data_IF_369170357108
#
_entry.id   IF_369170357108
#
_cell.length_a   1.000
_cell.length_b   1.000
_cell.length_c   1.000
_cell.angle_alpha   90.00
_cell.angle_beta   90.00
_cell.angle_gamma   90.00
#
_symmetry.space_group_name_H-M   'P 1'
#
loop_
_entity.id
_entity.type
_entity.pdbx_description
1 polymer ?
#
# COMPACT_ATOMS: atom_id res chain seq x y z
N UNK A 1 -19.85 15.02 50.41
CA UNK A 1 -18.14 14.19 50.47
C UNK A 1 -18.93 12.69 49.99
N UNK A 2 -18.03 12.00 48.91
CA UNK A 2 -18.63 11.23 48.01
C UNK A 2 -17.16 10.43 47.83
N UNK A 3 -17.03 9.45 48.86
CA UNK A 3 -16.10 8.44 48.33
C UNK A 3 -15.26 7.37 47.79
N UNK A 4 -14.04 7.67 47.03
CA UNK A 4 -13.73 6.88 46.42
C UNK A 4 -12.91 5.95 46.49
N UNK A 5 -13.58 4.55 46.30
CA UNK A 5 -13.41 3.49 46.69
C UNK A 5 -11.66 2.76 45.53
N UNK A 6 -11.41 2.24 46.64
CA UNK A 6 -10.03 2.18 46.03
C UNK A 6 -9.95 0.69 45.01
N UNK A 7 -9.10 1.02 43.90
CA UNK A 7 -9.12 -0.09 42.74
C UNK A 7 -7.52 -0.95 43.80
N UNK A 8 -8.24 -2.06 43.82
CA UNK A 8 -6.53 -3.12 44.62
C UNK A 8 -5.71 -3.52 43.27
N UNK A 9 -4.93 -3.53 43.05
CA UNK A 9 -3.90 -4.29 42.53
C UNK A 9 -4.13 -5.21 41.88
N UNK A 10 -3.81 -5.64 41.03
CA UNK A 10 -3.60 -7.02 40.06
C UNK A 10 -2.11 -6.74 39.50
N UNK A 11 -1.38 -7.08 39.90
CA UNK A 11 -0.05 -7.30 39.29
C UNK A 11 0.19 -8.82 38.64
N UNK A 12 -0.24 -8.50 37.76
CA UNK A 12 0.39 -10.16 36.91
C UNK A 12 1.98 -9.90 36.61
N UNK A 13 2.51 -11.14 37.44
CA UNK A 13 3.79 -11.46 37.27
C UNK A 13 3.81 -12.35 35.85
N UNK A 14 4.28 -12.27 34.69
CA UNK A 14 4.61 -12.47 33.26
C UNK A 14 6.06 -13.31 33.42
N UNK A 15 6.28 -14.69 33.60
CA UNK A 15 7.60 -15.25 33.37
C UNK A 15 8.28 -15.52 32.23
N UNK A 16 8.86 -13.94 31.65
CA UNK A 16 9.79 -14.93 30.20
C UNK A 16 10.46 -15.59 30.36
N UNK A 17 9.84 -16.75 29.62
CA UNK A 17 10.91 -17.77 29.40
C UNK A 17 11.69 -17.54 27.99
N UNK A 18 13.21 -17.26 28.11
CA UNK A 18 13.75 -17.19 27.00
C UNK A 18 14.15 -18.73 26.49
N UNK A 19 13.57 -18.85 25.31
CA UNK A 19 14.29 -20.27 24.41
C UNK A 19 15.01 -19.61 23.04
N UNK A 20 16.47 -19.67 23.61
CA UNK A 20 17.17 -19.52 22.40
C UNK A 20 17.41 -20.55 21.16
N UNK A 21 17.35 -20.04 20.03
CA UNK A 21 17.13 -21.75 18.93
C UNK A 21 18.31 -20.90 18.40
N UNK A 22 19.56 -21.65 18.63
CA UNK A 22 20.34 -21.02 17.81
C UNK A 22 20.62 -23.02 16.56
N UNK A 23 20.47 -22.38 15.42
CA UNK A 23 20.91 -23.19 14.38
C UNK A 23 21.64 -22.50 13.56
N UNK A 24 22.91 -23.57 12.79
CA UNK A 24 24.17 -23.02 12.14
C UNK A 24 23.80 -23.05 10.86
N UNK A 25 24.42 -21.61 9.74
CA UNK A 25 25.04 -21.52 8.84
C UNK A 25 25.41 -23.45 8.02
N UNK A 26 24.73 -23.34 6.57
CA UNK A 26 25.24 -23.88 5.80
C UNK A 26 24.92 -23.38 4.02
N UNK A 27 25.89 -23.01 3.77
CA UNK A 27 26.45 -21.78 2.57
C UNK A 27 26.76 -22.77 1.25
N UNK A 28 25.82 -23.14 0.51
CA UNK A 28 25.73 -23.80 -1.21
C UNK A 28 26.09 -22.64 -1.97
N UNK A 29 27.62 -22.65 -1.97
CA UNK A 29 27.87 -21.27 -3.52
C UNK A 29 27.49 -22.00 -4.55
N UNK A 30 26.73 -22.00 -5.42
CA UNK A 30 26.27 -22.77 -6.62
C UNK A 30 26.86 -21.31 -8.04
N UNK A 31 28.24 -22.06 -8.77
CA UNK A 31 28.66 -21.41 -10.03
C UNK A 31 27.40 -20.55 -10.97
N UNK A 32 27.70 -19.35 -11.80
CA UNK A 32 27.19 -19.20 -12.73
C UNK A 32 27.91 -19.84 -13.95
N UNK A 33 27.22 -20.14 -14.83
CA UNK A 33 27.25 -21.42 -16.04
C UNK A 33 27.49 -20.24 -17.16
N UNK A 34 28.46 -20.01 -17.47
CA UNK A 34 28.34 -19.19 -18.86
C UNK A 34 27.54 -19.54 -19.88
N UNK A 35 26.66 -18.21 -20.23
CA UNK A 35 26.03 -18.60 -21.72
C UNK A 35 26.81 -17.25 -22.53
N UNK A 36 27.07 -18.10 -24.11
CA UNK A 36 27.58 -17.30 -24.61
C UNK A 36 26.63 -15.96 -25.29
N UNK A 37 27.55 -15.20 -25.87
CA UNK A 37 27.42 -13.94 -26.37
C UNK A 37 27.48 -14.72 -27.53
N UNK A 38 26.52 -15.07 -28.78
CA UNK A 38 26.45 -14.86 -30.18
C UNK A 38 25.92 -13.73 -30.76
N UNK A 39 27.38 -13.05 -31.26
CA UNK A 39 27.06 -11.67 -32.02
C UNK A 39 27.07 -12.00 -33.52
N UNK A 40 25.67 -11.57 -33.41
CA UNK A 40 24.89 -11.57 -34.69
C UNK A 40 24.92 -10.26 -35.72
N UNK A 41 26.21 -9.79 -36.20
CA UNK A 41 26.70 -8.89 -37.41
C UNK A 41 25.64 -8.78 -38.72
N UNK A 42 24.79 -7.67 -39.01
CA UNK A 42 23.89 -7.53 -40.15
C UNK A 42 24.78 -6.75 -41.10
N UNK A 43 24.49 -6.82 -42.27
CA UNK A 43 25.13 -6.13 -43.32
C UNK A 43 24.65 -4.56 -43.35
N UNK A 44 26.32 -4.46 -44.26
CA UNK A 44 25.59 -2.87 -44.85
C UNK A 44 25.45 -3.05 -46.81
N UNK A 45 24.69 -2.63 -46.78
CA UNK A 45 24.63 -2.57 -48.45
C UNK A 45 22.71 -1.63 -47.87
N UNK A 46 21.94 -1.04 -49.07
CA UNK A 46 21.97 -0.91 -50.45
C UNK A 46 21.40 0.85 -50.81
N UNK A 47 22.54 1.79 -51.45
CA UNK A 47 21.75 2.45 -51.90
C UNK A 47 20.14 2.48 -52.79
N UNK A 48 19.31 3.62 -52.55
CA UNK A 48 18.24 3.60 -53.62
C UNK A 48 17.96 4.93 -53.69
N UNK A 49 18.24 5.84 -54.86
CA UNK A 49 17.99 6.62 -55.46
C UNK A 49 16.64 6.86 -55.59
N UNK A 50 15.46 7.67 -55.14
CA UNK A 50 13.95 8.10 -54.83
C UNK A 50 14.19 9.28 -55.10
N UNK A 51 13.66 9.86 -56.14
CA UNK A 51 13.10 10.92 -56.61
C UNK A 51 12.49 11.77 -56.01
N UNK A 52 12.09 12.79 -56.22
CA UNK A 52 11.68 14.10 -55.28
C UNK A 52 10.31 13.75 -55.09
N UNK A 53 9.57 13.19 -54.25
CA UNK A 53 8.21 13.18 -54.63
C UNK A 53 7.32 14.74 -53.65
N UNK A 54 6.56 15.62 -54.73
CA UNK A 54 6.52 16.97 -53.93
C UNK A 54 5.54 16.31 -52.60
N UNK A 55 5.82 17.44 -52.03
CA UNK A 55 5.46 17.36 -51.05
C UNK A 55 3.99 18.73 -51.11
N UNK A 56 2.56 17.90 -50.45
CA UNK A 56 1.37 18.08 -50.05
C UNK A 56 1.43 19.38 -49.16
N UNK A 57 1.52 20.53 -49.23
CA UNK A 57 1.39 21.23 -47.85
C UNK A 57 0.83 20.98 -46.98
N UNK A 58 1.41 20.44 -45.96
CA UNK A 58 0.69 19.95 -44.50
C UNK A 58 -0.25 21.31 -43.76
N UNK A 59 -0.94 21.40 -44.22
CA UNK A 59 -1.89 22.52 -43.31
C UNK A 59 -1.17 22.23 -41.90
N UNK A 60 -1.14 23.21 -41.23
CA UNK A 60 -0.25 23.44 -39.27
C UNK A 60 -1.44 23.56 -39.01
N UNK A 61 -2.46 22.40 -38.50
CA UNK A 61 -3.00 22.44 -37.48
C UNK A 61 -2.22 22.62 -36.42
N UNK A 62 -2.20 23.57 -35.79
CA UNK A 62 -1.67 23.44 -34.26
C UNK A 62 -2.48 23.03 -33.49
N UNK A 63 -1.88 21.08 -33.70
CA UNK A 63 -2.55 20.67 -32.43
C UNK A 63 -1.68 21.09 -31.36
N UNK A 64 -1.88 21.51 -30.16
CA UNK A 64 -1.71 22.10 -28.77
C UNK A 64 -1.33 20.88 -28.59
N UNK A 65 -0.16 20.91 -28.12
CA UNK A 65 0.93 19.56 -27.68
C UNK A 65 -0.23 19.53 -26.07
N UNK A 66 -0.96 18.31 -26.04
CA UNK A 66 -1.58 18.02 -24.64
C UNK A 66 -0.39 17.56 -23.60
N UNK A 67 0.02 18.07 -23.06
CA UNK A 67 0.56 18.45 -21.76
C UNK A 67 0.78 16.90 -21.31
N UNK A 68 2.09 16.14 -20.96
CA UNK A 68 2.12 14.70 -20.73
C UNK A 68 0.92 14.90 -19.19
N UNK A 69 1.04 13.68 -18.60
CA UNK A 69 0.41 13.95 -17.53
C UNK A 69 1.11 13.80 -16.39
N UNK A 70 0.25 14.78 -15.38
CA UNK A 70 1.17 14.99 -14.42
C UNK A 70 1.79 13.86 -13.35
N UNK A 71 3.57 14.10 -13.22
CA UNK A 71 4.07 12.63 -12.79
C UNK A 71 4.77 11.49 -13.74
N UNK A 72 4.27 11.89 -15.02
CA UNK A 72 4.77 11.00 -15.58
C UNK A 72 6.47 11.25 -16.18
N UNK A 73 7.18 10.42 -16.41
CA UNK A 73 8.24 10.52 -17.08
C UNK A 73 8.73 11.97 -17.51
N UNK A 74 7.75 11.87 -18.70
CA UNK A 74 7.79 12.98 -20.08
C UNK A 74 7.53 13.95 -18.56
N UNK A 75 6.53 14.33 -18.01
CA UNK A 75 6.48 15.69 -17.25
C UNK A 75 7.69 15.78 -16.27
N UNK A 76 8.23 14.86 -15.81
CA UNK A 76 9.16 15.70 -15.02
C UNK A 76 10.77 15.90 -15.86
N UNK A 77 10.55 15.30 -17.21
CA UNK A 77 11.82 16.19 -18.05
C UNK A 77 11.77 17.37 -18.82
N UNK A 78 10.48 17.62 -18.78
CA UNK A 78 10.26 19.28 -19.01
C UNK A 78 11.36 20.13 -19.07
N UNK A 79 11.73 21.27 -19.21
CA UNK A 79 12.54 22.57 -18.55
C UNK A 79 11.26 23.26 -18.11
N UNK A 80 10.85 22.91 -17.10
CA UNK A 80 9.72 24.01 -16.71
C UNK A 80 10.41 24.19 -14.75
N UNK A 81 9.99 25.34 -13.94
CA UNK A 81 11.06 25.23 -12.95
C UNK A 81 10.20 24.07 -11.78
N UNK A 82 9.16 24.02 -11.99
CA UNK A 82 7.97 23.32 -11.02
C UNK A 82 8.93 21.41 -10.65
N UNK A 83 8.85 21.32 -12.56
CA UNK A 83 9.31 19.78 -12.89
C UNK A 83 10.33 19.67 -12.38
N UNK A 84 11.19 20.32 -12.67
CA UNK A 84 12.79 20.16 -12.12
C UNK A 84 12.65 20.30 -10.81
N UNK A 85 11.82 20.78 -9.84
CA UNK A 85 12.43 20.65 -8.17
C UNK A 85 11.40 19.60 -7.85
N UNK A 86 10.23 19.20 -8.60
CA UNK A 86 9.67 17.46 -8.61
C UNK A 86 11.02 16.74 -8.66
N UNK A 87 11.36 17.02 -9.73
CA UNK A 87 12.54 15.66 -10.33
C UNK A 87 13.75 15.49 -9.23
N UNK A 88 13.76 16.58 -8.61
CA UNK A 88 15.34 16.41 -7.86
C UNK A 88 14.72 15.96 -6.49
N UNK A 89 13.30 15.99 -6.03
CA UNK A 89 12.87 15.50 -4.96
C UNK A 89 12.99 13.85 -4.74
N UNK A 90 12.43 13.96 -6.27
CA UNK A 90 12.28 12.20 -6.67
C UNK A 90 13.89 11.58 -6.57
N UNK A 91 14.35 12.20 -6.95
CA UNK A 91 16.03 11.50 -7.52
C UNK A 91 16.51 11.16 -6.53
N UNK A 92 17.13 9.89 -6.29
CA UNK A 92 18.56 9.98 -5.76
C UNK A 92 19.45 10.73 -5.52
N UNK A 93 20.33 11.36 -4.19
CA UNK A 93 21.31 12.41 -4.34
C UNK A 93 22.20 12.13 -5.47
N UNK A 94 22.81 10.81 -5.56
CA UNK A 94 24.06 10.85 -6.63
C UNK A 94 23.42 10.68 -8.22
N UNK A 95 22.38 10.86 -8.32
CA UNK A 95 21.80 11.08 -9.68
C UNK A 95 20.98 12.79 -9.46
N UNK A 96 20.61 13.52 -8.72
CA UNK A 96 20.23 14.68 -8.48
C UNK A 96 21.13 15.68 -8.74
N UNK A 97 22.41 15.20 -8.41
CA UNK A 97 23.54 16.56 -8.05
C UNK A 97 24.05 16.87 -9.78
N UNK A 98 23.59 15.52 -10.36
CA UNK A 98 24.14 15.62 -11.71
C UNK A 98 22.92 16.68 -12.72
N UNK A 99 21.76 16.87 -12.14
CA UNK A 99 20.66 17.14 -12.96
C UNK A 99 21.21 18.87 -12.55
N UNK A 100 20.78 19.90 -14.33
CA UNK A 100 20.71 21.06 -13.91
C UNK A 100 20.08 21.79 -13.24
N UNK A 101 20.15 22.81 -12.25
CA UNK A 101 19.43 23.52 -11.58
C UNK A 101 18.64 24.64 -12.27
N UNK A 102 19.28 25.30 -13.24
CA UNK A 102 18.30 26.20 -14.58
C UNK A 102 17.46 25.01 -15.61
N UNK A 103 16.54 25.55 -15.61
CA UNK A 103 15.72 25.01 -17.09
C UNK A 103 15.89 25.37 -18.15
N UNK A 104 16.93 26.11 -18.24
CA UNK A 104 17.03 26.64 -19.81
C UNK A 104 18.63 25.31 -20.22
N UNK A 105 19.43 24.91 -19.26
CA UNK A 105 20.01 24.44 -19.61
C UNK A 105 19.81 22.53 -19.44
N UNK A 106 19.97 22.39 -20.91
CA UNK A 106 18.86 20.87 -21.19
C UNK A 106 19.30 19.92 -20.70
N UNK A 107 19.15 18.63 -19.76
CA UNK A 107 19.49 17.18 -19.19
C UNK A 107 20.61 16.56 -20.35
N UNK A 108 21.60 16.72 -20.30
CA UNK A 108 22.52 15.39 -20.65
C UNK A 108 22.12 14.36 -20.71
N UNK A 109 21.85 14.08 -22.03
CA UNK A 109 21.48 12.65 -22.74
C UNK A 109 21.72 11.15 -21.99
N UNK A 110 22.91 11.20 -21.23
CA UNK A 110 23.28 10.13 -20.32
C UNK A 110 22.36 9.92 -19.02
N UNK A 111 22.67 11.26 -19.10
CA UNK A 111 21.66 11.80 -17.48
C UNK A 111 20.66 11.43 -17.59
N UNK A 112 19.59 11.93 -18.63
CA UNK A 112 18.90 11.29 -18.45
C UNK A 112 18.23 9.85 -19.36
N UNK A 113 18.93 9.41 -19.77
CA UNK A 113 18.44 7.63 -19.85
C UNK A 113 19.05 7.14 -18.38
N UNK A 114 19.98 7.45 -17.20
CA UNK A 114 19.65 7.38 -16.24
C UNK A 114 18.63 7.58 -14.92
N UNK A 115 18.18 8.74 -15.29
CA UNK A 115 16.82 8.99 -14.99
C UNK A 115 15.43 8.45 -15.33
N UNK A 116 15.78 7.86 -16.59
CA UNK A 116 14.53 7.30 -17.43
C UNK A 116 14.32 5.63 -16.51
N UNK A 117 15.83 5.03 -16.42
CA UNK A 117 16.20 3.54 -15.55
C UNK A 117 15.89 3.58 -14.26
N UNK A 118 15.87 5.08 -13.53
CA UNK A 118 15.89 4.97 -12.24
C UNK A 118 14.29 4.86 -12.15
N UNK A 119 13.62 5.45 -12.60
CA UNK A 119 11.52 5.36 -12.50
C UNK A 119 11.57 4.41 -13.19
N UNK A 120 11.59 3.78 -14.34
CA UNK A 120 11.55 2.26 -14.55
C UNK A 120 11.85 1.45 -13.76
N UNK A 121 13.09 1.32 -12.62
CA UNK A 121 13.70 0.41 -11.74
C UNK A 121 12.29 0.60 -10.22
N UNK A 122 12.09 1.62 -10.20
CA UNK A 122 11.53 2.35 -9.03
C UNK A 122 9.64 1.91 -9.78
N UNK A 123 9.60 2.08 -11.01
CA UNK A 123 8.15 2.25 -11.33
C UNK A 123 7.83 0.59 -11.56
N UNK A 124 9.00 -0.76 -11.12
CA UNK A 124 8.52 -1.91 -11.27
C UNK A 124 8.30 -2.30 -9.76
N UNK A 125 8.69 -1.03 -8.57
CA UNK A 125 7.96 -1.60 -7.40
C UNK A 125 7.02 -0.23 -7.21
N UNK A 126 6.83 0.56 -8.07
CA UNK A 126 5.63 1.56 -7.75
C UNK A 126 4.28 1.33 -8.96
N UNK A 127 4.59 0.76 -9.51
CA UNK A 127 3.50 0.75 -10.67
C UNK A 127 2.54 -0.51 -9.91
N UNK A 128 3.08 -1.47 -8.80
CA UNK A 128 2.29 -1.76 -8.39
C UNK A 128 1.10 -0.93 -7.77
N UNK A 129 1.17 0.78 -7.65
CA UNK A 129 0.42 1.32 -6.79
C UNK A 129 0.43 2.84 -7.28
N UNK A 130 0.78 3.14 -8.74
CA UNK A 130 0.57 4.55 -8.97
C UNK A 130 0.07 4.53 -10.10
N UNK A 131 -0.42 3.76 -11.14
CA UNK A 131 -1.20 3.77 -12.22
C UNK A 131 -2.74 4.33 -12.49
N UNK A 132 -3.58 4.89 -11.91
CA UNK A 132 -4.61 5.52 -12.06
C UNK A 132 -4.67 6.84 -11.34
N UNK A 133 -4.44 7.74 -12.55
CA UNK A 133 -5.65 9.20 -11.85
C UNK A 133 -7.23 8.72 -12.61
N UNK A 134 -7.66 8.05 -11.58
CA UNK A 134 -8.86 7.35 -11.65
C UNK A 134 -9.06 8.53 -10.18
N UNK A 135 -9.98 9.54 -10.51
CA UNK A 135 -10.73 9.82 -9.27
C UNK A 135 -11.10 8.43 -7.82
N UNK A 136 -10.23 8.26 -7.60
CA UNK A 136 -10.48 7.28 -6.61
C UNK A 136 -11.16 7.37 -5.21
N UNK A 137 -12.72 6.88 -5.22
CA UNK A 137 -13.45 7.16 -4.39
C UNK A 137 -12.50 7.24 -2.99
N UNK A 138 -12.57 8.71 -2.49
CA UNK A 138 -12.27 8.33 -1.06
C UNK A 138 -12.58 7.25 -0.10
N UNK A 139 -11.90 6.63 0.27
CA UNK A 139 -12.06 5.24 0.79
C UNK A 139 -13.17 5.88 2.34
N UNK A 140 -14.13 5.36 2.35
CA UNK A 140 -15.25 5.53 3.17
C UNK A 140 -14.51 5.19 4.68
N UNK A 141 -14.80 7.18 5.25
CA UNK A 141 -14.79 7.55 6.50
C UNK A 141 -14.20 6.47 7.40
N UNK A 142 -13.68 6.05 8.26
CA UNK A 142 -13.50 5.14 9.33
C UNK A 142 -12.70 4.12 8.86
N UNK A 143 -12.66 3.69 7.62
CA UNK A 143 -12.31 2.31 6.81
C UNK A 143 -10.48 2.50 7.50
N UNK A 144 -9.72 1.40 7.53
CA UNK A 144 -8.57 1.12 7.69
C UNK A 144 -7.61 2.31 6.41
N UNK A 145 -8.10 2.35 5.51
CA UNK A 145 -7.23 3.00 4.41
C UNK A 145 -7.57 4.32 4.83
N UNK A 146 -8.95 5.36 5.13
CA UNK A 146 -9.33 6.18 5.45
C UNK A 146 -7.73 6.65 6.17
N UNK A 147 -7.94 5.66 7.95
CA UNK A 147 -7.00 5.90 8.62
C UNK A 147 -5.23 5.88 7.95
N UNK A 148 -5.35 5.25 7.25
CA UNK A 148 -3.69 5.44 6.53
C UNK A 148 -3.18 6.38 5.63
N UNK A 149 -4.28 7.28 5.33
CA UNK A 149 -3.83 8.42 4.23
C UNK A 149 -3.03 9.39 5.61
N UNK A 150 -2.19 10.18 4.50
CA UNK A 150 -1.26 11.29 5.06
C UNK A 150 -1.78 12.79 5.24
N UNK A 151 -3.13 12.52 5.59
CA UNK A 151 -3.68 13.79 5.95
C UNK A 151 -4.16 13.78 7.74
N UNK A 152 -4.06 15.07 8.43
CA UNK A 152 -3.55 15.41 9.67
C UNK A 152 -5.06 15.11 10.51
N UNK A 153 -5.73 15.24 10.05
CA UNK A 153 -7.33 14.65 10.67
C UNK A 153 -7.09 13.22 10.95
N UNK A 154 -6.67 12.68 9.68
CA UNK A 154 -6.46 11.10 9.59
C UNK A 154 -5.70 10.51 10.85
N UNK A 155 -4.93 10.87 10.49
CA UNK A 155 -3.75 10.64 11.45
C UNK A 155 -3.90 11.07 12.97
N UNK A 156 -4.19 11.58 13.08
CA UNK A 156 -5.04 12.12 14.95
C UNK A 156 -5.84 11.09 15.50
N UNK A 157 -6.73 10.92 14.44
CA UNK A 157 -8.24 9.49 14.53
C UNK A 157 -7.49 8.43 15.10
N UNK A 158 -6.27 8.44 13.97
CA UNK A 158 -5.37 6.95 13.73
C UNK A 158 -4.79 6.81 15.62
N UNK A 159 -4.28 7.51 15.91
CA UNK A 159 -3.70 7.59 17.13
C UNK A 159 -5.10 7.64 18.25
N UNK A 160 -5.71 8.48 18.23
CA UNK A 160 -6.85 8.32 19.31
C UNK A 160 -7.37 6.75 18.83
N UNK A 161 -7.60 5.76 17.87
CA UNK A 161 -8.18 4.82 18.10
C UNK A 161 -7.18 3.52 18.09
N UNK A 162 -5.96 3.60 18.22
CA UNK A 162 -4.62 3.26 18.40
C UNK A 162 -4.46 2.36 20.16
N UNK A 163 -4.35 1.46 20.49
CA UNK A 163 -3.79 0.89 21.86
C UNK A 163 -2.73 1.86 21.84
N UNK A 164 -2.45 2.25 23.41
CA UNK A 164 -0.98 3.42 23.60
C UNK A 164 0.41 2.67 22.78
N UNK A 165 0.78 1.50 23.16
CA UNK A 165 1.81 0.97 22.94
C UNK A 165 2.21 0.79 20.97
N UNK A 166 1.03 1.27 20.66
CA UNK A 166 1.00 0.97 18.90
C UNK A 166 1.27 2.28 18.51
N UNK A 167 -0.02 3.40 18.94
CA UNK A 167 -0.31 4.75 19.09
C UNK A 167 1.67 5.30 18.88
N UNK A 168 2.10 5.30 19.98
CA UNK A 168 3.31 6.09 20.01
C UNK A 168 4.44 5.88 18.99
N UNK A 169 3.85 4.61 18.35
CA UNK A 169 5.24 4.68 17.04
C UNK A 169 4.64 5.19 16.05
N UNK A 170 3.53 5.73 16.01
CA UNK A 170 2.81 6.36 14.73
C UNK A 170 3.46 7.60 14.66
N UNK A 171 4.32 8.43 13.60
CA UNK A 171 4.36 9.70 13.50
C UNK A 171 3.48 10.72 13.50
N UNK A 172 3.96 11.90 14.07
CA UNK A 172 2.86 12.96 14.18
C UNK A 172 2.36 13.73 12.93
N UNK A 173 3.79 13.33 12.29
CA UNK A 173 3.97 14.57 11.08
C UNK A 173 2.80 13.68 10.24
N UNK A 174 2.12 14.15 9.28
CA UNK A 174 1.60 13.18 8.26
C UNK A 174 2.65 12.93 7.11
N UNK A 175 2.90 13.98 7.29
CA UNK A 175 4.44 13.54 5.25
C UNK A 175 5.53 12.67 6.11
N UNK A 176 5.69 12.14 7.79
CA UNK A 176 6.47 10.90 7.74
C UNK A 176 5.77 9.67 7.47
N UNK A 177 6.43 8.56 6.87
CA UNK A 177 5.80 7.61 6.08
C UNK A 177 5.38 6.62 7.80
N UNK A 178 4.73 6.04 7.49
CA UNK A 178 4.22 4.57 8.23
C UNK A 178 5.22 3.53 7.90
N UNK A 179 6.23 3.42 8.87
CA UNK A 179 7.15 2.12 8.77
C UNK A 179 6.02 0.72 8.08
N UNK A 180 6.50 0.01 6.79
CA UNK A 180 5.95 -1.06 6.48
C UNK A 180 5.24 -1.81 7.90
N UNK A 181 6.11 -2.21 8.87
CA UNK A 181 6.20 -3.12 10.04
C UNK A 181 5.23 -2.37 10.80
N UNK A 182 5.00 -1.17 10.93
CA UNK A 182 3.94 -0.33 11.76
C UNK A 182 2.48 -0.77 11.40
N UNK A 183 2.43 -0.31 9.97
CA UNK A 183 1.15 -0.30 9.40
C UNK A 183 0.78 -1.83 9.34
N UNK A 184 1.33 -2.86 9.03
CA UNK A 184 0.93 -3.76 9.19
C UNK A 184 0.26 -4.27 10.09
N UNK A 185 1.49 -4.01 11.37
CA UNK A 185 0.33 -4.06 13.16
C UNK A 185 -1.33 -3.52 13.26
N UNK A 186 -0.93 -2.19 12.39
CA UNK A 186 -2.10 -1.70 12.65
C UNK A 186 -3.10 -2.16 11.35
N UNK A 187 -2.88 -2.63 10.50
CA UNK A 187 -3.72 -3.29 9.64
C UNK A 187 -4.57 -4.78 10.40
N UNK A 188 -3.66 -5.22 11.42
CA UNK A 188 -3.90 -6.56 12.02
C UNK A 188 -4.60 -5.76 13.01
N UNK A 189 -4.09 -5.12 14.24
CA UNK A 189 -5.01 -4.54 14.87
C UNK A 189 -6.82 -4.29 14.81
N UNK A 190 -6.35 -3.62 13.32
CA UNK A 190 -7.88 -3.13 12.84
C UNK A 190 -9.13 -4.33 12.68
N UNK A 191 -8.14 -5.39 12.05
CA UNK A 191 -8.49 -6.66 11.20
C UNK A 191 -9.04 -7.42 12.74
N UNK A 192 -8.51 -7.48 13.88
CA UNK A 192 -8.99 -8.00 15.22
C UNK A 192 -10.03 -6.88 15.66
N UNK A 193 -10.18 -5.95 15.83
CA UNK A 193 -10.91 -4.72 16.56
C UNK A 193 -12.52 -5.21 15.47
N UNK A 194 -12.53 -5.37 14.49
CA UNK A 194 -13.50 -5.78 13.55
C UNK A 194 -13.97 -6.87 13.82
N UNK A 195 -13.36 -8.14 14.43
CA UNK A 195 -13.32 -9.39 14.78
C UNK A 195 -14.46 -9.44 16.15
N UNK A 196 -13.79 -8.12 17.15
CA UNK A 196 -14.26 -8.42 18.17
C UNK A 196 -15.48 -7.53 18.26
N UNK A 197 -15.72 -6.34 17.63
CA UNK A 197 -16.71 -5.98 17.35
C UNK A 197 -18.39 -6.60 17.59
N UNK A 198 -18.48 -7.52 16.92
CA UNK A 198 -18.92 -8.85 16.45
C UNK A 198 -19.54 -9.41 17.43
N UNK A 199 -18.31 -9.31 18.67
CA UNK A 199 -19.19 -10.47 19.82
C UNK A 199 -19.78 -9.27 21.24
N UNK A 200 -19.22 -7.96 21.32
CA UNK A 200 -19.67 -7.44 22.16
C UNK A 200 -21.39 -7.12 22.51
N UNK A 201 -21.89 -7.11 23.12
CA UNK A 201 -23.39 -7.38 24.08
C UNK A 201 -23.94 -6.35 23.48
N UNK A 202 -23.68 -5.82 22.26
CA UNK A 202 -24.30 -4.58 21.82
C UNK A 202 -25.11 -4.96 20.87
N UNK A 203 -26.76 -4.44 20.78
CA UNK A 203 -27.70 -4.81 19.77
C UNK A 203 -27.61 -4.29 18.70
N UNK A 204 -26.77 -3.62 17.89
CA UNK A 204 -26.05 -3.14 16.34
C UNK A 204 -24.92 -4.35 16.32
N UNK A 205 -24.04 -4.65 16.95
CA UNK A 205 -22.99 -5.14 16.98
C UNK A 205 -23.88 -6.98 16.95
N UNK A 206 -24.84 -7.19 17.74
CA UNK A 206 -25.50 -8.74 17.79
C UNK A 206 -26.44 -8.72 16.31
N UNK A 207 -26.85 -7.87 15.90
CA UNK A 207 -27.75 -8.20 14.54
C UNK A 207 -26.83 -8.20 13.61
N UNK A 208 -25.74 -7.49 13.52
CA UNK A 208 -24.08 -7.60 12.47
C UNK A 208 -24.29 -8.45 12.38
N UNK A 209 -24.11 -9.29 13.38
CA UNK A 209 -22.90 -10.41 13.43
C UNK A 209 -24.07 -11.42 12.59
N UNK A 210 -25.40 -11.67 13.45
CA UNK A 210 -26.23 -12.50 12.60
C UNK A 210 -26.54 -12.17 11.28
N UNK A 211 -26.54 -11.33 10.64
CA UNK A 211 -26.84 -11.16 9.38
C UNK A 211 -25.63 -11.65 8.31
N UNK A 212 -23.83 -11.65 9.06
CA UNK A 212 -22.96 -11.63 8.60
C UNK A 212 -22.41 -13.15 8.66
N UNK A 213 -23.22 -13.67 9.04
CA UNK A 213 -23.37 -15.85 9.60
C UNK A 213 -23.99 -16.54 8.67
N UNK A 214 -23.32 -17.76 8.46
CA UNK A 214 -24.27 -18.75 7.29
C UNK A 214 -25.92 -19.13 8.73
N UNK A 215 -26.99 -19.32 7.63
CA UNK A 215 -28.05 -19.03 8.42
C UNK A 215 -28.38 -19.97 9.68
N UNK A 216 -28.00 -21.02 9.40
CA UNK A 216 -27.24 -22.21 10.57
C UNK A 216 -26.59 -21.90 11.72
N UNK A 217 -25.77 -20.84 11.73
CA UNK A 217 -25.23 -20.45 13.14
C UNK A 217 -25.41 -18.85 13.29
N UNK A 218 -25.88 -18.55 12.78
CA UNK A 218 -26.33 -17.17 13.14
C UNK A 218 -27.91 -17.56 13.77
N UNK A 219 -28.47 -18.56 13.93
CA UNK A 219 -30.03 -18.80 14.68
C UNK A 219 -29.17 -19.35 16.18
N UNK A 220 -28.40 -19.39 16.10
CA UNK A 220 -27.33 -19.98 17.58
C UNK A 220 -27.27 -19.13 18.40
N UNK A 221 -26.64 -17.57 17.82
CA UNK A 221 -26.60 -16.47 18.33
C UNK A 221 -27.45 -15.61 19.17
N UNK A 222 -27.62 -15.56 20.24
CA UNK A 222 -28.54 -15.02 21.03
C UNK A 222 -29.13 -13.76 20.54
N UNK A 223 -30.75 -13.66 20.38
CA UNK A 223 -30.55 -12.57 19.65
C UNK A 223 -31.07 -10.93 21.26
N UNK A 224 -31.07 -11.61 22.24
CA UNK A 224 -31.06 -10.61 23.36
C UNK A 224 -29.21 -10.67 23.66
N UNK A 225 -29.08 -9.46 24.02
CA UNK A 225 -27.70 -8.96 24.29
C UNK A 225 -26.88 -9.47 25.40
N UNK A 226 -27.77 -9.30 26.81
CA UNK A 226 -27.63 -9.84 28.03
C UNK A 226 -27.51 -10.71 28.09
N UNK A 227 -27.73 -12.00 27.23
CA UNK A 227 -27.51 -13.39 26.99
C UNK A 227 -26.05 -13.86 26.40
N UNK A 228 -25.02 -14.37 27.30
CA UNK A 228 -23.74 -14.64 26.27
C UNK A 228 -23.50 -15.86 25.38
N UNK A 229 -22.97 -15.47 24.14
CA UNK A 229 -22.48 -16.83 23.11
C UNK A 229 -22.32 -17.85 23.69
N UNK A 230 -22.83 -19.20 23.22
CA UNK A 230 -22.18 -19.86 23.97
C UNK A 230 -20.37 -20.00 23.26
N UNK A 231 -19.42 -20.51 23.88
CA UNK A 231 -18.18 -20.91 23.75
C UNK A 231 -18.07 -21.19 22.31
N UNK A 232 -18.62 -22.15 22.13
CA UNK A 232 -18.41 -23.37 20.78
C UNK A 232 -18.76 -22.16 19.47
N UNK A 233 -20.05 -21.54 19.81
CA UNK A 233 -20.34 -20.90 18.82
C UNK A 233 -19.37 -19.46 18.48
N UNK A 234 -18.92 -19.24 19.82
CA UNK A 234 -17.99 -17.63 19.60
C UNK A 234 -16.38 -18.43 19.02
N UNK A 235 -16.08 -19.60 19.44
CA UNK A 235 -15.01 -20.29 19.00
C UNK A 235 -15.33 -20.37 17.15
N UNK A 236 -16.64 -20.79 16.36
CA UNK A 236 -16.92 -20.80 15.39
C UNK A 236 -16.66 -19.44 14.67
N UNK A 237 -17.52 -18.37 15.35
CA UNK A 237 -17.69 -17.00 14.85
C UNK A 237 -16.46 -16.61 14.63
N UNK A 238 -15.19 -16.90 15.59
CA UNK A 238 -13.50 -16.57 15.46
C UNK A 238 -13.34 -17.19 14.14
N UNK A 239 -13.12 -18.31 13.83
CA UNK A 239 -13.10 -19.01 12.75
C UNK A 239 -13.55 -18.43 11.31
N UNK A 240 -14.53 -18.34 11.12
CA UNK A 240 -15.20 -17.77 10.32
C UNK A 240 -14.78 -16.18 9.75
N UNK A 241 -14.41 -15.82 10.69
CA UNK A 241 -14.03 -14.32 10.70
C UNK A 241 -12.27 -14.00 10.40
N UNK A 242 -11.77 -15.14 10.39
CA UNK A 242 -10.27 -15.33 10.27
C UNK A 242 -9.96 -16.31 8.61
N UNK A 243 -11.38 -16.28 8.18
CA UNK A 243 -11.07 -17.06 6.81
C UNK A 243 -11.14 -15.19 5.59
N UNK A 244 -10.78 -15.81 4.56
CA UNK A 244 -10.83 -14.50 3.50
C UNK A 244 -11.81 -14.62 3.06
N UNK A 245 -12.93 -13.62 2.52
CA UNK A 245 -13.96 -13.11 2.05
C UNK A 245 -13.98 -14.33 1.28
N UNK A 246 -13.42 -14.59 0.08
CA UNK A 246 -13.76 -15.32 -0.46
C UNK A 246 -14.55 -16.69 -0.32
N UNK A 247 -13.88 -16.97 0.67
CA UNK A 247 -14.14 -18.45 1.45
C UNK A 247 -15.42 -18.17 2.39
N UNK A 248 -15.39 -17.15 2.48
CA UNK A 248 -16.47 -16.82 4.06
C UNK A 248 -17.66 -16.81 3.13
N UNK A 249 -17.87 -16.18 1.57
CA UNK A 249 -18.95 -15.97 0.65
C UNK A 249 -19.59 -17.26 0.09
N UNK A 250 -18.27 -18.35 0.29
CA UNK A 250 -18.49 -19.74 -0.38
C UNK A 250 -19.32 -20.18 0.22
N UNK A 251 -19.52 -20.09 2.20
CA UNK A 251 -19.99 -20.87 3.17
C UNK A 251 -21.25 -20.23 2.90
N UNK A 252 -21.12 -18.88 2.81
CA UNK A 252 -22.42 -18.61 2.91
C UNK A 252 -24.08 -18.62 1.52
N UNK A 253 -23.52 -19.17 0.22
CA UNK A 253 -24.15 -19.64 -0.37
C UNK A 253 -25.07 -20.74 -0.03
N UNK A 254 -25.85 -21.48 -0.30
CA UNK A 254 -26.89 -22.48 -0.58
C UNK A 254 -25.59 -23.58 -1.50
N UNK A 255 -25.31 -24.40 -0.70
CA UNK A 255 -24.63 -25.79 -2.13
C UNK A 255 -25.81 -26.37 -2.62
N UNK A 256 -26.00 -25.83 -3.83
CA UNK A 256 -27.69 -26.12 -4.64
C UNK A 256 -26.98 -27.22 -5.31
#
# INVERSE_FOLDING_TARGET
MVAFNTFSKLCVVVAFGLSATVTATDVAQEQPKKESVVSGSFRKGEESATKPHKLPERNKTYIDPEEPPMFSIEWYLLPKPENRAYLLEKLPFDVAKDVPEDCDEPIDPALEKRIRKFFSLRGLIFTSMSSYPLEVPEPAKYSVEWYLLPKPENRSRLIEKLPFDVAKDVPEDCNEPILPVLEKHIRDYFSWLGREWYLLPEPQSRAALRKALPSDVAETVPEDCDEPIDPEVEQYIKRFFSFSVQKQKSMLLPSF
#
